data_IF_878492517545
#
_entry.id   IF_878492517545
#
_cell.length_a   1.000
_cell.length_b   1.000
_cell.length_c   1.000
_cell.angle_alpha   90.00
_cell.angle_beta   90.00
_cell.angle_gamma   90.00
#
_symmetry.space_group_name_H-M   'P 1'
#
loop_
_entity.id
_entity.type
_entity.pdbx_description
1 polymer ?
#
# COMPACT_ATOMS: atom_id res chain seq x y z
N UNK A 1 29.79 2.55 -7.26
CA UNK A 1 28.64 2.61 -6.08
C UNK A 1 27.93 1.78 -6.05
N UNK A 2 27.94 0.55 -5.43
CA UNK A 2 26.87 -0.56 -5.39
C UNK A 2 25.72 0.68 -4.40
N UNK A 3 24.60 0.36 -4.93
CA UNK A 3 23.52 0.63 -3.94
C UNK A 3 22.67 -0.24 -3.91
N UNK A 4 23.44 -0.60 -2.59
CA UNK A 4 22.85 -1.52 -1.74
C UNK A 4 21.09 -1.38 -1.29
N UNK A 5 20.24 -1.36 -2.27
CA UNK A 5 19.14 -1.30 -1.40
C UNK A 5 18.09 -2.31 -0.96
N UNK A 6 18.00 -2.14 0.47
CA UNK A 6 17.30 -2.90 1.11
C UNK A 6 16.22 -2.87 0.68
N UNK A 7 15.58 -4.08 0.92
CA UNK A 7 14.10 -4.79 0.23
C UNK A 7 13.03 -4.26 1.25
N UNK A 8 11.96 -3.62 1.27
CA UNK A 8 10.89 -3.55 1.85
C UNK A 8 10.36 -4.53 2.62
N UNK A 9 10.67 -5.49 3.62
CA UNK A 9 10.54 -6.55 4.13
C UNK A 9 10.52 -6.52 5.55
N UNK A 10 9.70 -7.73 6.08
CA UNK A 10 9.50 -8.07 7.34
C UNK A 10 8.67 -7.25 8.13
N UNK A 11 7.42 -6.05 7.58
CA UNK A 11 7.57 -5.02 8.71
C UNK A 11 6.47 -5.39 9.80
N UNK A 12 5.79 -4.99 10.91
CA UNK A 12 5.46 -5.65 11.54
C UNK A 12 5.00 -4.28 12.38
N UNK A 13 3.70 -3.53 12.30
CA UNK A 13 2.89 -2.64 13.22
C UNK A 13 1.82 -3.31 14.06
N UNK A 14 2.14 -3.04 15.27
CA UNK A 14 0.99 -3.66 16.36
C UNK A 14 0.79 -2.44 17.36
N UNK A 15 -0.41 -2.85 18.23
CA UNK A 15 -1.04 -2.05 19.22
C UNK A 15 -0.99 -0.31 18.53
N UNK A 16 -1.34 -0.24 17.49
CA UNK A 16 -1.71 1.05 17.14
C UNK A 16 -2.85 1.98 17.06
N UNK A 17 -2.95 2.98 17.53
CA UNK A 17 -4.62 3.25 17.39
C UNK A 17 -4.52 4.41 16.22
N UNK A 18 -4.76 4.62 15.84
CA UNK A 18 -4.26 5.92 14.72
C UNK A 18 -5.99 6.53 13.63
N UNK A 19 -6.03 8.04 13.83
CA UNK A 19 -7.19 8.86 13.56
C UNK A 19 -7.36 10.16 13.96
N UNK A 20 -8.12 11.13 13.33
CA UNK A 20 -8.35 10.96 11.77
C UNK A 20 -7.18 10.87 11.25
N UNK A 21 -7.62 10.56 9.61
CA UNK A 21 -6.15 10.37 8.61
C UNK A 21 -7.15 9.43 7.58
N UNK A 22 -5.88 9.46 6.68
CA UNK A 22 -5.98 8.53 5.59
C UNK A 22 -5.80 6.42 6.19
N UNK A 23 -5.81 6.24 6.89
CA UNK A 23 -5.62 4.70 7.56
C UNK A 23 -4.17 4.43 7.22
N UNK A 24 -3.71 3.23 7.57
CA UNK A 24 -2.62 2.12 7.15
C UNK A 24 -2.49 2.22 5.76
N UNK A 25 -1.18 3.04 5.27
CA UNK A 25 -0.99 2.81 3.25
C UNK A 25 0.26 1.48 3.28
N UNK A 26 -0.23 1.03 2.02
CA UNK A 26 1.35 0.30 1.33
C UNK A 26 1.18 1.26 0.25
N UNK A 27 2.59 1.63 0.02
CA UNK A 27 2.98 2.68 -1.26
C UNK A 27 2.77 4.03 -1.08
N UNK A 28 2.67 4.92 -2.33
CA UNK A 28 2.55 4.20 -3.30
C UNK A 28 3.46 3.89 -4.24
N UNK A 29 3.18 2.19 -4.80
CA UNK A 29 4.07 1.28 -5.37
C UNK A 29 4.24 1.69 -7.00
N UNK A 30 5.13 1.05 -7.61
CA UNK A 30 5.53 1.24 -9.35
C UNK A 30 5.16 2.70 -9.70
N UNK A 31 5.73 3.86 -9.22
CA UNK A 31 6.21 4.85 -9.93
C UNK A 31 7.37 5.03 -10.45
N UNK A 32 8.41 4.03 -10.08
CA UNK A 32 9.60 3.94 -10.28
C UNK A 32 10.20 2.48 -10.04
N UNK A 33 11.62 1.88 -10.48
CA UNK A 33 11.69 0.97 -10.45
C UNK A 33 11.12 0.71 -8.88
N UNK A 34 10.60 0.01 -7.91
CA UNK A 34 10.39 0.13 -6.28
C UNK A 34 11.41 -1.62 -6.13
N UNK A 35 11.99 -1.74 -4.86
CA UNK A 35 12.24 -2.68 -4.28
C UNK A 35 10.75 -3.54 -3.91
N UNK A 36 11.34 -5.09 -3.79
CA UNK A 36 10.10 -6.04 -2.76
C UNK A 36 9.64 -5.39 -2.25
N UNK A 37 8.20 -5.44 -2.08
CA UNK A 37 8.01 -5.33 -0.12
C UNK A 37 6.87 -6.49 -0.12
N UNK A 38 7.43 -7.77 0.91
CA UNK A 38 7.06 -8.29 1.24
C UNK A 38 7.13 -8.56 3.36
N UNK A 39 6.32 -9.82 3.44
CA UNK A 39 6.14 -9.91 4.87
C UNK A 39 5.33 -8.81 5.63
N UNK A 40 4.45 -7.71 5.19
CA UNK A 40 3.70 -6.30 5.72
C UNK A 40 3.13 -7.34 7.11
N UNK A 41 2.80 -7.22 7.90
CA UNK A 41 1.92 -7.51 9.01
C UNK A 41 1.39 -6.64 10.13
N UNK A 42 0.45 -6.12 9.92
CA UNK A 42 -0.88 -5.12 10.98
C UNK A 42 -1.54 -5.51 11.60
N UNK A 43 -1.61 -5.63 13.14
CA UNK A 43 -2.13 -7.02 14.24
C UNK A 43 -2.11 -5.61 15.29
N UNK A 44 -3.79 -6.22 15.37
CA UNK A 44 -4.17 -5.99 16.68
C UNK A 44 -3.85 -4.28 17.09
N UNK A 45 -4.91 -3.45 15.65
CA UNK A 45 -4.73 -1.71 15.46
C UNK A 45 -6.43 -1.67 16.03
N UNK A 46 -6.22 -0.13 16.09
CA UNK A 46 -7.67 0.84 16.01
C UNK A 46 -7.59 1.85 15.01
N UNK A 47 -8.18 1.59 14.28
CA UNK A 47 -8.33 2.93 13.00
C UNK A 47 -9.59 3.58 13.40
N UNK A 48 -9.47 4.78 13.99
CA UNK A 48 -10.67 5.77 14.11
C UNK A 48 -10.93 7.03 13.65
N UNK A 49 -12.33 7.08 12.77
CA UNK A 49 -12.41 8.59 11.77
C UNK A 49 -11.35 8.83 10.78
N UNK A 50 -11.22 7.25 10.12
CA UNK A 50 -10.19 7.61 9.42
C UNK A 50 -10.75 7.34 7.50
N UNK A 51 -10.32 8.16 6.50
CA UNK A 51 -10.98 7.54 5.27
C UNK A 51 -10.87 6.88 4.78
N UNK A 52 -9.75 5.31 5.02
CA UNK A 52 -9.70 4.53 4.69
C UNK A 52 -9.20 3.54 5.92
N UNK A 53 -9.19 1.94 6.23
CA UNK A 53 -8.74 1.46 7.21
C UNK A 53 -7.48 1.01 7.09
N UNK A 54 -7.40 0.20 5.92
CA UNK A 54 -6.03 -0.37 5.37
C UNK A 54 -6.49 0.03 3.76
N UNK A 55 -5.37 0.74 2.93
CA UNK A 55 -5.09 1.02 1.82
C UNK A 55 -4.00 0.54 0.77
N UNK A 56 -3.89 -0.57 0.12
CA UNK A 56 -2.69 -0.82 -0.84
C UNK A 56 -2.98 -0.05 -2.42
N UNK A 57 -2.06 0.82 -2.68
CA UNK A 57 -2.05 1.22 -3.96
C UNK A 57 -0.60 1.23 -4.85
N UNK A 58 -0.92 1.25 -6.01
CA UNK A 58 0.05 1.48 -6.99
C UNK A 58 -0.65 2.46 -8.30
N UNK A 59 0.35 2.70 -8.55
CA UNK A 59 0.63 3.34 -10.23
C UNK A 59 -0.31 2.80 -11.34
N UNK A 60 -1.43 3.66 -12.19
CA UNK A 60 -1.37 2.77 -13.04
C UNK A 60 -0.98 2.54 -14.36
N UNK A 61 0.23 3.15 -14.85
CA UNK A 61 1.13 2.50 -15.33
C UNK A 61 2.61 2.20 -14.83
N UNK A 62 2.32 1.12 -13.87
CA UNK A 62 3.41 0.94 -12.72
C UNK A 62 4.29 0.28 -13.70
N UNK A 63 5.89 0.53 -13.09
CA UNK A 63 6.87 -0.66 -13.43
C UNK A 63 6.67 -2.02 -12.94
N UNK A 64 7.24 -3.25 -13.56
CA UNK A 64 7.44 -3.88 -13.02
C UNK A 64 7.87 -4.25 -11.29
N UNK A 65 6.76 -5.06 -10.37
CA UNK A 65 7.55 -5.42 -9.09
C UNK A 65 6.73 -6.31 -8.06
N UNK A 66 6.94 -6.71 -6.97
CA UNK A 66 6.18 -7.72 -6.39
C UNK A 66 5.85 -7.02 -5.12
N UNK A 67 4.28 -6.96 -4.52
CA UNK A 67 4.39 -6.82 -3.32
C UNK A 67 3.47 -8.12 -2.79
N UNK A 68 4.17 -8.83 -1.54
CA UNK A 68 3.31 -10.22 -1.37
C UNK A 68 3.47 -10.57 -0.23
N UNK A 69 2.55 -11.46 0.39
CA UNK A 69 2.84 -11.82 2.03
C UNK A 69 2.18 -10.64 3.16
N UNK A 70 0.82 -10.25 2.51
CA UNK A 70 -0.02 -8.94 3.63
C UNK A 70 -0.69 -9.78 4.51
N UNK A 71 -0.75 -9.27 5.51
CA UNK A 71 -1.56 -9.72 6.90
C UNK A 71 -2.12 -8.39 7.42
N UNK A 72 -3.21 -8.52 7.74
CA UNK A 72 -3.90 -7.18 8.55
C UNK A 72 -4.58 -7.90 9.12
N UNK A 73 -4.67 -7.93 10.42
CA UNK A 73 -5.25 -8.70 11.69
C UNK A 73 -5.63 -7.89 12.91
N UNK A 74 -7.03 -8.35 13.01
CA UNK A 74 -7.41 -7.91 14.36
C UNK A 74 -7.90 -6.32 14.57
N UNK A 75 -7.90 -5.63 13.47
CA UNK A 75 -8.08 -4.47 13.07
C UNK A 75 -9.01 -4.19 13.18
N UNK A 76 -9.98 -3.03 14.67
CA UNK A 76 -10.54 -2.22 15.13
C UNK A 76 -11.31 -1.12 13.76
N UNK A 77 -11.88 -0.76 13.30
CA UNK A 77 -12.30 0.18 12.70
C UNK A 77 -13.70 0.70 13.13
N UNK A 78 -13.50 1.84 13.38
CA UNK A 78 -14.87 3.02 14.17
C UNK A 78 -14.42 4.38 13.17
N UNK A 79 -15.98 3.98 12.53
CA UNK A 79 -16.47 5.49 11.71
C UNK A 79 -14.85 5.71 10.34
N UNK A 80 -14.45 4.12 9.78
CA UNK A 80 -14.14 4.58 8.58
C UNK A 80 -14.99 4.14 7.47
N UNK A 81 -14.19 5.00 6.33
CA UNK A 81 -15.37 5.13 5.45
C UNK A 81 -14.72 4.09 4.76
N UNK A 82 -13.33 4.06 4.61
CA UNK A 82 -13.07 2.55 3.44
C UNK A 82 -12.53 1.44 4.08
N UNK A 83 -13.31 0.63 4.53
CA UNK A 83 -12.28 -0.53 5.80
C UNK A 83 -11.30 -1.10 5.21
N UNK A 84 -11.29 -1.65 4.02
CA UNK A 84 -10.38 -1.77 2.82
C UNK A 84 -10.20 -1.20 1.60
N UNK A 85 -8.85 -1.08 0.89
CA UNK A 85 -8.55 -0.52 -0.30
C UNK A 85 -8.04 -0.88 -1.56
N UNK A 86 -7.73 -1.73 -2.51
CA UNK A 86 -6.75 -1.95 -3.46
C UNK A 86 -7.30 -0.89 -4.71
N UNK A 87 -6.29 0.12 -4.79
CA UNK A 87 -6.27 0.92 -5.82
C UNK A 87 -5.52 0.69 -6.78
N UNK A 88 -5.31 0.15 -7.62
CA UNK A 88 -4.27 -0.06 -8.75
C UNK A 88 -4.29 1.13 -10.18
N UNK A 89 -5.20 2.02 -9.19
CA UNK A 89 -5.04 3.63 -10.70
C UNK A 89 -4.58 4.56 -9.55
N UNK A 90 -4.01 4.63 -8.72
CA UNK A 90 -3.57 5.05 -7.77
C UNK A 90 -3.03 6.72 -8.78
N UNK A 91 -3.57 7.69 -8.46
CA UNK A 91 -2.85 9.32 -9.09
C UNK A 91 -2.92 10.25 -8.20
N UNK A 92 -1.36 10.65 -7.85
CA UNK A 92 -1.25 11.78 -7.25
C UNK A 92 -1.76 13.01 -7.72
N UNK A 93 -2.69 13.84 -7.57
CA UNK A 93 -3.02 14.83 -7.60
C UNK A 93 -3.32 14.93 -9.43
N UNK A 94 -4.10 13.80 -9.91
CA UNK A 94 -4.03 13.72 -11.57
C UNK A 94 -2.75 13.67 -12.02
N UNK A 95 -1.33 13.81 -11.33
CA UNK A 95 -0.09 13.96 -11.99
C UNK A 95 0.13 12.57 -12.15
N UNK A 96 -0.64 11.66 -13.19
CA UNK A 96 0.09 10.51 -13.51
C UNK A 96 -0.09 10.36 -15.00
N UNK A 97 0.86 9.64 -15.77
CA UNK A 97 1.08 9.22 -17.24
C UNK A 97 -0.49 8.44 -17.55
N UNK A 98 -1.06 7.88 -17.62
CA UNK A 98 -2.21 7.10 -18.07
C UNK A 98 -1.70 6.61 -19.02
N UNK A 99 -0.79 6.60 -19.55
CA UNK A 99 -0.45 5.72 -21.07
C UNK A 99 -0.63 4.52 -20.47
N UNK A 100 -1.45 3.47 -21.46
CA UNK A 100 -1.65 2.56 -21.47
C UNK A 100 -1.95 1.31 -20.54
N UNK A 101 -2.20 1.40 -20.16
CA UNK A 101 -2.18 0.19 -19.14
C UNK A 101 -1.85 -0.73 -19.78
N UNK A 102 -0.18 -1.01 -19.40
CA UNK A 102 0.35 -2.73 -19.87
C UNK A 102 0.05 -3.55 -18.90
N UNK A 103 -0.85 -4.23 -19.28
CA UNK A 103 -1.40 -5.51 -18.60
C UNK A 103 0.04 -6.63 -18.05
N UNK A 104 1.27 -6.80 -19.02
CA UNK A 104 2.59 -7.35 -19.09
C UNK A 104 3.29 -6.54 -17.91
N UNK A 105 3.13 -5.66 -17.69
CA UNK A 105 3.69 -4.74 -16.41
C UNK A 105 3.37 -4.05 -14.90
N UNK A 106 2.60 -5.34 -14.80
CA UNK A 106 1.69 -5.15 -13.23
C UNK A 106 3.14 -5.27 -11.79
N UNK A 107 2.51 -4.66 -10.86
CA UNK A 107 2.77 -5.21 -9.51
C UNK A 107 1.86 -6.26 -9.47
N UNK A 108 2.53 -7.52 -9.03
CA UNK A 108 1.95 -8.86 -8.76
C UNK A 108 1.28 -8.36 -7.09
N UNK A 109 0.37 -8.60 -6.82
CA UNK A 109 -0.07 -8.95 -5.23
C UNK A 109 -0.27 -10.40 -4.89
#
# INVERSE_FOLDING_TARGET
>A
MAATSFPFQNVFVRRVTCGPGHGISVGSLGKSKDEPVIGISVVNCTLINNMNGVRVKTWPASMEGLASDMHFDDIVMVNVSNPVLIDQGYCAHNKCNAKSYKHDRAILF
#
